data_IF_036694260426
#
_entry.id   IF_036694260426
#
_cell.length_a   1.000
_cell.length_b   1.000
_cell.length_c   1.000
_cell.angle_alpha   90.00
_cell.angle_beta   90.00
_cell.angle_gamma   90.00
#
_symmetry.space_group_name_H-M   'P 1'
#
loop_
_entity.id
_entity.type
_entity.pdbx_description
1 polymer ?
#
# COMPACT_ATOMS: atom_id res chain seq x y z
N UNK A 1 -65.18 63.38 -8.05
CA UNK A 1 -65.80 62.25 -8.49
C UNK A 1 -65.17 61.12 -8.60
N UNK A 2 -65.48 59.69 -8.37
CA UNK A 2 -64.88 58.63 -8.31
C UNK A 2 -64.93 58.12 -9.78
N UNK A 3 -63.72 57.94 -10.32
CA UNK A 3 -63.79 57.93 -11.77
C UNK A 3 -63.26 56.26 -11.77
N UNK A 4 -65.17 55.89 -11.85
CA UNK A 4 -65.22 53.99 -12.40
C UNK A 4 -65.15 53.95 -13.22
N UNK A 5 -63.67 53.33 -13.71
CA UNK A 5 -63.65 52.81 -15.05
C UNK A 5 -64.60 51.80 -15.47
N UNK A 6 -65.34 51.70 -16.56
CA UNK A 6 -66.56 50.66 -17.26
C UNK A 6 -65.54 49.06 -16.32
N UNK A 7 -65.90 48.37 -15.93
CA UNK A 7 -65.66 47.07 -15.53
C UNK A 7 -64.97 46.38 -17.03
N UNK A 8 -65.77 46.86 -17.74
CA UNK A 8 -65.69 46.02 -19.03
C UNK A 8 -64.16 46.28 -19.92
N UNK A 9 -63.56 47.41 -19.75
CA UNK A 9 -62.13 47.74 -20.33
C UNK A 9 -61.28 47.19 -19.28
N UNK A 10 -61.62 46.96 -17.72
CA UNK A 10 -60.86 46.21 -16.74
C UNK A 10 -60.38 45.33 -16.90
N UNK A 11 -61.54 43.74 -17.71
CA UNK A 11 -61.31 42.61 -18.19
C UNK A 11 -61.06 42.41 -19.11
N UNK A 12 -61.11 43.34 -20.64
CA UNK A 12 -60.22 43.14 -21.12
C UNK A 12 -58.80 43.49 -21.44
N UNK A 13 -58.46 44.48 -20.41
CA UNK A 13 -57.03 44.80 -19.71
C UNK A 13 -56.34 44.00 -19.02
N UNK A 14 -57.46 43.02 -18.32
CA UNK A 14 -57.10 41.63 -17.48
C UNK A 14 -56.42 40.39 -18.99
N UNK A 15 -57.65 40.25 -19.89
CA UNK A 15 -57.41 39.32 -21.14
C UNK A 15 -56.11 39.59 -21.55
N UNK A 16 -55.65 41.13 -21.74
CA UNK A 16 -54.52 41.22 -22.91
C UNK A 16 -53.24 40.70 -21.85
N UNK A 17 -53.49 41.49 -20.75
CA UNK A 17 -52.35 40.69 -19.62
C UNK A 17 -52.01 39.44 -19.47
N UNK A 18 -53.15 38.57 -19.40
CA UNK A 18 -53.45 36.94 -19.39
C UNK A 18 -51.99 37.44 -20.63
N UNK A 19 -52.63 36.91 -21.69
CA UNK A 19 -52.24 36.91 -23.29
C UNK A 19 -50.26 37.08 -23.57
N UNK A 20 -50.20 38.32 -22.50
CA UNK A 20 -48.72 39.05 -22.83
C UNK A 20 -48.17 37.84 -21.95
N UNK A 21 -48.52 37.48 -20.47
CA UNK A 21 -47.80 36.59 -19.60
C UNK A 21 -47.60 35.28 -20.73
N UNK A 22 -48.83 34.82 -20.97
CA UNK A 22 -48.51 33.35 -21.38
C UNK A 22 -47.38 33.57 -23.10
N UNK A 23 -47.71 34.71 -23.23
CA UNK A 23 -46.66 34.72 -24.56
C UNK A 23 -45.27 34.83 -23.91
N UNK A 24 -44.63 35.62 -22.88
CA UNK A 24 -43.31 36.24 -21.70
C UNK A 24 -43.02 34.60 -21.76
N UNK A 25 -43.92 33.47 -21.26
CA UNK A 25 -43.47 32.26 -20.78
C UNK A 25 -43.05 31.40 -21.38
N UNK A 26 -43.98 31.09 -22.30
CA UNK A 26 -44.05 30.81 -23.60
C UNK A 26 -42.16 30.61 -24.53
N UNK A 27 -41.96 32.06 -24.39
CA UNK A 27 -40.51 32.63 -24.55
C UNK A 27 -39.36 32.02 -23.83
N UNK A 28 -40.14 32.53 -22.82
CA UNK A 28 -38.52 31.72 -21.41
C UNK A 28 -38.82 30.35 -21.89
N UNK A 29 -39.68 29.47 -21.69
CA UNK A 29 -39.32 28.04 -21.72
C UNK A 29 -38.78 27.52 -23.03
N UNK A 30 -39.32 28.19 -23.95
CA UNK A 30 -37.87 28.20 -25.12
C UNK A 30 -36.82 28.79 -24.80
N UNK A 31 -36.33 29.67 -24.11
CA UNK A 31 -35.12 30.28 -24.23
C UNK A 31 -34.43 28.96 -23.03
N UNK A 32 -34.90 28.57 -22.18
CA UNK A 32 -34.37 27.18 -21.11
C UNK A 32 -34.23 26.16 -21.85
N UNK A 33 -35.19 25.51 -22.67
CA UNK A 33 -34.54 24.55 -23.57
C UNK A 33 -33.62 24.60 -24.49
N UNK A 34 -33.94 25.64 -24.98
CA UNK A 34 -31.98 25.74 -26.04
C UNK A 34 -30.97 25.83 -25.16
N UNK A 35 -31.17 26.64 -24.05
CA UNK A 35 -30.04 26.89 -23.53
C UNK A 35 -29.77 25.70 -22.41
N UNK A 36 -30.11 24.59 -22.31
CA UNK A 36 -30.10 22.95 -21.63
C UNK A 36 -29.46 22.52 -22.74
N UNK A 37 -30.17 22.54 -23.94
CA UNK A 37 -29.50 21.49 -24.72
C UNK A 37 -28.16 21.81 -25.40
N UNK A 38 -28.10 23.29 -25.52
CA UNK A 38 -26.40 23.67 -25.46
C UNK A 38 -25.25 23.19 -24.63
N UNK A 39 -25.49 23.44 -23.44
CA UNK A 39 -25.07 22.71 -22.14
C UNK A 39 -25.20 21.24 -22.09
N UNK A 40 -25.91 20.15 -23.17
CA UNK A 40 -26.40 19.31 -22.89
C UNK A 40 -25.11 18.72 -24.05
N UNK A 41 -25.04 19.32 -25.08
CA UNK A 41 -24.05 19.03 -26.24
C UNK A 41 -22.97 19.52 -25.65
N UNK A 42 -22.15 20.67 -25.67
CA UNK A 42 -20.86 20.52 -24.73
C UNK A 42 -20.45 19.78 -23.67
N UNK A 43 -21.16 18.77 -23.01
CA UNK A 43 -20.63 17.72 -22.21
C UNK A 43 -20.32 16.65 -22.59
N UNK A 44 -21.86 16.44 -23.81
CA UNK A 44 -22.09 15.17 -24.86
C UNK A 44 -20.35 15.04 -25.18
N UNK A 45 -20.05 16.58 -26.14
CA UNK A 45 -18.37 16.24 -26.77
C UNK A 45 -17.41 16.71 -26.00
N UNK A 46 -17.20 17.04 -24.85
CA UNK A 46 -16.34 16.65 -24.01
C UNK A 46 -16.03 15.11 -23.55
N UNK A 47 -17.77 14.12 -23.12
CA UNK A 47 -17.10 13.18 -23.06
C UNK A 47 -16.75 12.08 -24.14
N UNK A 48 -17.35 12.53 -25.47
CA UNK A 48 -16.66 11.91 -26.14
C UNK A 48 -15.22 12.41 -26.42
N UNK A 49 -14.70 13.46 -26.08
CA UNK A 49 -13.07 13.79 -26.50
C UNK A 49 -12.51 12.90 -25.03
N UNK A 50 -13.07 12.77 -23.89
CA UNK A 50 -12.21 12.10 -23.12
C UNK A 50 -12.24 10.59 -23.73
N UNK A 51 -13.46 10.02 -24.10
CA UNK A 51 -13.10 8.45 -24.60
C UNK A 51 -12.41 8.01 -25.56
N UNK A 52 -12.43 8.97 -26.74
CA UNK A 52 -11.26 9.24 -27.72
C UNK A 52 -9.86 9.17 -27.02
N UNK A 53 -9.62 10.07 -26.02
CA UNK A 53 -8.44 10.28 -25.49
C UNK A 53 -7.85 8.99 -24.91
N UNK A 54 -8.76 8.62 -23.86
CA UNK A 54 -8.59 6.69 -23.40
C UNK A 54 -8.09 6.39 -24.09
N UNK A 55 -9.75 5.67 -25.18
CA UNK A 55 -9.63 4.88 -26.30
C UNK A 55 -7.76 4.93 -27.21
N UNK A 56 -7.07 6.33 -27.09
CA UNK A 56 -5.60 6.15 -27.92
C UNK A 56 -5.01 6.24 -26.81
N UNK A 57 -4.93 6.03 -25.52
CA UNK A 57 -4.16 5.87 -24.65
C UNK A 57 -3.80 4.48 -24.06
N UNK A 58 -5.52 3.51 -24.40
CA UNK A 58 -5.00 2.20 -24.01
C UNK A 58 -4.37 1.55 -25.10
N UNK A 59 -4.70 1.93 -26.65
CA UNK A 59 -4.13 0.87 -27.46
C UNK A 59 -2.18 1.54 -27.65
N UNK A 60 -2.04 2.47 -27.28
CA UNK A 60 -0.35 3.43 -26.75
C UNK A 60 0.09 2.16 -26.01
N UNK A 61 -0.50 1.95 -24.73
CA UNK A 61 0.01 0.92 -23.60
C UNK A 61 0.29 -0.44 -24.37
N UNK A 62 -1.41 -0.51 -25.01
CA UNK A 62 -1.35 -2.00 -25.18
C UNK A 62 0.26 -2.44 -26.39
N UNK A 63 0.56 -1.58 -27.04
CA UNK A 63 1.81 -1.30 -27.99
C UNK A 63 3.37 -1.55 -27.37
N UNK A 64 3.05 -0.38 -25.98
CA UNK A 64 4.07 -0.99 -25.77
C UNK A 64 4.28 -2.03 -24.56
N UNK A 65 3.33 -2.48 -24.23
CA UNK A 65 3.64 -4.33 -23.56
C UNK A 65 3.86 -4.93 -24.48
N UNK A 66 3.68 -4.88 -25.92
CA UNK A 66 3.86 -5.93 -26.87
C UNK A 66 5.61 -5.51 -26.74
N UNK A 67 5.96 -4.44 -26.85
CA UNK A 67 7.50 -4.21 -27.19
C UNK A 67 8.62 -4.69 -25.83
N UNK A 68 7.91 -3.96 -24.91
CA UNK A 68 9.00 -4.63 -23.44
C UNK A 68 8.62 -6.17 -23.09
N UNK A 69 7.48 -7.16 -23.48
CA UNK A 69 7.86 -8.74 -23.97
C UNK A 69 8.64 -8.94 -24.54
N UNK A 70 8.57 -8.03 -25.85
CA UNK A 70 9.48 -8.45 -27.15
C UNK A 70 11.27 -8.51 -26.14
N UNK A 71 11.28 -7.37 -25.88
CA UNK A 71 12.36 -6.77 -25.22
C UNK A 71 13.13 -8.36 -24.22
N UNK A 72 12.09 -8.67 -23.48
CA UNK A 72 12.13 -8.82 -22.09
C UNK A 72 12.51 -10.78 -22.48
N UNK A 73 11.58 -11.12 -23.25
CA UNK A 73 12.33 -12.54 -24.48
C UNK A 73 13.51 -12.37 -24.96
N UNK A 74 13.74 -11.20 -25.68
CA UNK A 74 15.24 -11.24 -26.05
C UNK A 74 15.98 -11.48 -25.31
N UNK A 75 16.22 -10.59 -24.24
CA UNK A 75 16.98 -10.52 -22.92
C UNK A 75 17.23 -12.05 -22.18
N UNK A 76 16.13 -12.55 -21.96
CA UNK A 76 16.14 -13.58 -21.59
C UNK A 76 16.60 -15.23 -22.64
N UNK A 77 16.16 -15.02 -23.13
CA UNK A 77 17.02 -16.05 -24.92
C UNK A 77 18.05 -15.41 -24.74
N UNK A 78 19.10 -14.31 -24.76
CA UNK A 78 20.86 -14.01 -24.53
C UNK A 78 21.27 -14.84 -23.48
N UNK A 79 20.69 -14.65 -22.18
CA UNK A 79 21.03 -15.24 -21.34
C UNK A 79 20.98 -16.74 -20.93
N UNK A 80 20.01 -17.16 -21.44
CA UNK A 80 19.81 -18.58 -21.76
C UNK A 80 21.27 -19.04 -22.34
N UNK A 81 21.19 -18.58 -23.36
CA UNK A 81 22.48 -19.21 -24.80
C UNK A 81 23.68 -18.56 -24.03
N UNK A 82 24.00 -17.87 -22.98
CA UNK A 82 25.09 -17.85 -22.10
C UNK A 82 25.55 -18.60 -20.94
N UNK A 83 24.23 -18.87 -20.37
CA UNK A 83 24.35 -20.02 -19.22
C UNK A 83 24.79 -21.00 -19.78
N UNK A 84 24.00 -21.29 -20.97
CA UNK A 84 24.63 -22.97 -21.50
C UNK A 84 25.48 -22.95 -22.30
N UNK A 85 26.48 -21.84 -22.70
CA UNK A 85 27.57 -21.53 -23.11
C UNK A 85 29.31 -21.89 -21.83
N UNK A 86 28.38 -21.59 -20.80
CA UNK A 86 29.47 -21.50 -19.78
C UNK A 86 29.14 -22.92 -19.10
N UNK A 87 28.11 -23.58 -18.70
CA UNK A 87 27.63 -25.05 -18.31
C UNK A 87 28.85 -26.06 -19.40
N UNK A 88 28.64 -25.98 -20.89
CA UNK A 88 29.01 -26.72 -21.79
C UNK A 88 30.28 -26.49 -21.59
N UNK A 89 31.27 -25.49 -20.92
CA UNK A 89 33.00 -25.01 -21.06
C UNK A 89 33.31 -25.82 -19.46
N UNK A 90 31.98 -25.34 -18.14
CA UNK A 90 32.35 -26.07 -17.02
C UNK A 90 32.38 -27.42 -17.48
N UNK A 91 31.56 -28.50 -17.63
CA UNK A 91 31.15 -29.96 -17.88
C UNK A 91 32.22 -29.94 -18.86
N UNK A 92 33.04 -29.80 -19.99
CA UNK A 92 34.06 -30.11 -21.02
C UNK A 92 35.87 -29.84 -19.86
N UNK A 93 35.78 -28.94 -18.84
CA UNK A 93 36.73 -29.13 -18.22
C UNK A 93 36.97 -29.75 -16.66
N UNK A 94 35.35 -29.98 -16.22
CA UNK A 94 35.46 -31.16 -15.12
C UNK A 94 35.75 -32.65 -15.76
N UNK A 95 35.32 -32.93 -16.66
CA UNK A 95 35.46 -34.37 -17.69
C UNK A 95 37.21 -34.43 -17.67
N UNK A 96 37.81 -33.10 -18.44
CA UNK A 96 39.23 -33.31 -18.39
C UNK A 96 40.16 -32.76 -17.13
N UNK A 97 39.64 -32.94 -16.21
CA UNK A 97 39.82 -33.28 -14.55
C UNK A 97 39.64 -34.47 -14.19
N UNK A 98 38.93 -35.04 -14.75
CA UNK A 98 38.47 -36.58 -14.11
C UNK A 98 39.20 -37.46 -14.51
N UNK A 99 39.52 -36.95 -16.41
CA UNK A 99 40.44 -37.72 -17.05
C UNK A 99 41.50 -38.11 -16.95
N UNK A 100 42.15 -36.87 -15.97
CA UNK A 100 43.49 -36.71 -15.30
C UNK A 100 44.05 -37.14 -14.09
N UNK A 101 42.71 -37.22 -13.40
CA UNK A 101 42.33 -38.03 -12.37
C UNK A 101 42.31 -39.33 -12.26
N UNK A 102 41.80 -40.31 -13.31
CA UNK A 102 41.91 -41.73 -13.45
C UNK A 102 42.95 -42.24 -13.87
N UNK A 103 44.18 -40.94 -15.46
CA UNK A 103 45.07 -41.49 -15.34
C UNK A 103 45.96 -41.45 -14.35
N UNK A 104 46.37 -40.66 -13.45
CA UNK A 104 47.16 -40.64 -12.40
C UNK A 104 46.48 -41.44 -11.33
N UNK A 105 45.36 -42.23 -10.91
CA UNK A 105 44.97 -43.43 -10.38
C UNK A 105 44.96 -44.48 -10.73
N UNK A 106 45.05 -44.85 -12.32
CA UNK A 106 45.66 -45.70 -12.36
C UNK A 106 47.38 -45.81 -12.67
N UNK A 107 48.09 -45.03 -13.16
CA UNK A 107 49.64 -45.07 -12.74
C UNK A 107 49.78 -45.54 -11.55
N UNK A 108 49.37 -44.81 -10.11
CA UNK A 108 49.80 -45.23 -8.76
C UNK A 108 49.40 -46.88 -8.87
N UNK A 109 48.05 -47.27 -9.14
CA UNK A 109 47.86 -48.75 -9.13
C UNK A 109 48.58 -49.71 -9.49
N UNK A 110 49.13 -49.03 -11.09
CA UNK A 110 50.07 -49.64 -11.87
C UNK A 110 51.43 -49.86 -10.92
N UNK A 111 52.08 -48.38 -10.43
CA UNK A 111 53.31 -48.70 -9.60
C UNK A 111 53.11 -49.85 -8.13
N UNK A 112 51.97 -49.65 -7.77
CA UNK A 112 51.99 -50.52 -6.07
C UNK A 112 52.15 -52.37 -6.87
N UNK A 113 51.32 -52.40 -8.12
CA UNK A 113 50.84 -53.48 -8.28
C UNK A 113 52.18 -54.41 -9.17
N UNK A 114 53.29 -53.50 -9.46
CA UNK A 114 54.42 -53.73 -10.08
C UNK A 114 55.27 -53.68 -8.80
N UNK A 115 55.74 -53.19 -7.42
CA UNK A 115 55.83 -53.59 -6.10
C UNK A 115 54.99 -54.36 -5.38
N UNK A 116 54.40 -54.84 -5.72
CA UNK A 116 53.30 -56.11 -5.16
C UNK A 116 54.11 -57.21 -5.85
N UNK A 117 54.59 -57.34 -7.18
CA UNK A 117 54.79 -58.46 -7.99
C UNK A 117 56.56 -58.77 -7.65
N UNK A 118 57.40 -58.11 -7.20
CA UNK A 118 58.35 -57.89 -6.53
C UNK A 118 58.74 -58.39 -5.26
N UNK A 119 57.79 -58.37 -4.56
CA UNK A 119 57.66 -58.38 -3.35
C UNK A 119 56.72 -59.90 -2.61
N UNK A 120 57.57 -60.84 -3.12
CA UNK A 120 56.86 -62.42 -3.03
C UNK A 120 57.80 -63.32 -2.24
N UNK A 121 57.98 -63.10 -0.97
CA UNK A 121 58.51 -63.96 -0.40
C UNK A 121 58.30 -63.97 1.56
N UNK A 122 58.08 -64.95 1.78
CA UNK A 122 56.81 -64.63 3.37
C UNK A 122 57.57 -66.15 4.47
N UNK A 123 56.50 -66.03 5.30
CA UNK A 123 55.74 -65.07 6.23
C UNK A 123 55.94 -64.75 7.50
N UNK A 124 55.14 -64.33 8.18
CA UNK A 124 54.62 -65.03 9.89
C UNK A 124 52.73 -64.47 9.99
N UNK A 125 52.14 -65.09 10.61
CA UNK A 125 50.97 -64.71 10.65
C UNK A 125 50.61 -64.68 12.44
N UNK A 126 49.42 -64.15 12.64
CA UNK A 126 48.70 -64.05 14.00
C UNK A 126 47.31 -63.38 13.56
N UNK A 127 46.33 -64.74 13.99
CA UNK A 127 44.93 -64.49 13.52
C UNK A 127 44.42 -63.34 14.99
N UNK A 128 43.50 -62.57 14.47
CA UNK A 128 42.07 -62.00 15.79
C UNK A 128 40.67 -61.73 14.85
N UNK A 129 39.81 -62.06 15.70
CA UNK A 129 38.47 -62.11 14.53
C UNK A 129 37.83 -61.07 15.64
N UNK A 130 36.14 -60.80 14.61
CA UNK A 130 35.78 -59.84 15.61
C UNK A 130 34.98 -58.71 14.75
N UNK A 131 33.52 -59.13 14.75
CA UNK A 131 33.01 -57.60 13.76
C UNK A 131 32.40 -56.37 14.82
N UNK A 132 31.89 -55.50 14.05
CA UNK A 132 31.11 -54.46 14.27
C UNK A 132 31.37 -53.47 13.34
N UNK A 133 30.53 -53.96 12.28
CA UNK A 133 28.99 -53.95 11.86
C UNK A 133 28.20 -52.40 12.73
N UNK A 134 27.83 -51.35 11.69
CA UNK A 134 26.83 -50.43 11.75
C UNK A 134 25.26 -49.99 12.75
N UNK A 135 25.38 -49.12 12.77
CA UNK A 135 23.78 -48.72 13.94
C UNK A 135 23.33 -48.14 12.65
N UNK A 136 21.87 -48.15 12.41
CA UNK A 136 21.06 -47.30 11.47
C UNK A 136 20.00 -46.83 12.35
N UNK A 137 19.56 -45.92 11.60
CA UNK A 137 18.11 -44.61 12.25
C UNK A 137 17.28 -45.15 12.69
N UNK A 138 15.90 -45.07 13.41
CA UNK A 138 14.87 -45.51 13.77
C UNK A 138 14.07 -44.57 14.03
N UNK A 139 12.85 -44.61 14.23
CA UNK A 139 11.99 -43.46 14.71
C UNK A 139 10.41 -43.27 15.48
N UNK A 140 11.15 -41.85 16.24
CA UNK A 140 9.51 -41.60 17.29
C UNK A 140 8.55 -42.50 17.79
N UNK A 141 7.56 -41.83 18.52
CA UNK A 141 7.10 -41.38 19.65
C UNK A 141 5.98 -42.52 20.37
N UNK A 142 5.21 -41.80 21.39
CA UNK A 142 5.24 -40.47 22.15
C UNK A 142 5.14 -40.53 23.59
N UNK A 143 4.51 -39.53 24.64
CA UNK A 143 3.34 -38.85 24.56
C UNK A 143 3.31 -38.21 25.62
N UNK A 144 2.03 -37.33 25.53
CA UNK A 144 1.98 -35.84 26.59
C UNK A 144 1.59 -36.03 27.92
N UNK A 145 1.60 -34.93 29.08
CA UNK A 145 0.84 -34.24 29.71
C UNK A 145 0.72 -33.25 30.18
N UNK A 146 -0.81 -32.36 30.61
CA UNK A 146 -0.25 -30.77 30.54
C UNK A 146 -0.39 -30.66 32.15
N UNK A 147 -0.13 -29.54 32.76
CA UNK A 147 -0.42 -28.39 33.89
C UNK A 147 -0.21 -27.03 33.72
N UNK A 148 -1.45 -26.72 33.94
CA UNK A 148 -2.23 -25.39 34.19
C UNK A 148 -2.13 -25.01 35.78
N UNK A 149 -1.74 -23.76 36.33
CA UNK A 149 -2.42 -23.43 37.17
C UNK A 149 -2.85 -21.71 36.79
N UNK A 150 -3.81 -21.15 36.69
CA UNK A 150 -4.05 -19.98 36.65
C UNK A 150 -4.06 -19.46 38.58
N UNK A 151 -3.81 -18.04 38.66
CA UNK A 151 -4.16 -17.58 39.83
C UNK A 151 -4.99 -16.16 39.46
N UNK A 152 -6.23 -16.40 39.66
CA UNK A 152 -7.63 -14.84 39.80
C UNK A 152 -6.31 -13.91 40.89
N UNK A 153 -7.34 -13.07 40.89
CA UNK A 153 -8.10 -12.36 40.30
C UNK A 153 -8.05 -10.70 40.82
N UNK A 154 -8.64 -10.09 40.12
CA UNK A 154 -9.76 -9.21 40.58
C UNK A 154 -10.42 -8.55 39.12
N UNK A 155 -11.87 -8.56 38.52
CA UNK A 155 -12.43 -8.02 37.62
C UNK A 155 -13.13 -6.51 38.46
N UNK A 156 -13.34 -5.60 37.59
CA UNK A 156 -13.94 -4.24 37.62
C UNK A 156 -14.73 -3.92 36.22
N UNK A 157 -15.62 -3.79 35.84
CA UNK A 157 -16.13 -4.18 34.82
C UNK A 157 -16.88 -3.43 33.48
N UNK A 158 -15.74 -3.25 32.54
CA UNK A 158 -16.50 -2.59 30.92
C UNK A 158 -15.78 -3.34 30.07
N UNK A 159 -17.05 -4.09 29.81
CA UNK A 159 -17.03 -5.13 27.93
C UNK A 159 -16.66 -4.22 26.91
N UNK A 160 -16.03 -4.97 25.99
CA UNK A 160 -15.70 -6.65 25.83
C UNK A 160 -14.93 -6.22 24.72
N UNK A 161 -13.98 -7.09 24.77
CA UNK A 161 -12.62 -7.56 23.51
C UNK A 161 -11.63 -8.06 24.03
N UNK A 162 -11.49 -8.96 23.32
CA UNK A 162 -10.35 -10.10 23.70
C UNK A 162 -9.05 -9.35 22.99
N UNK A 163 -8.73 -8.90 23.37
CA UNK A 163 -7.42 -8.32 22.57
C UNK A 163 -6.42 -9.35 21.96
N UNK A 164 -6.01 -9.75 20.71
CA UNK A 164 -5.83 -11.52 20.46
C UNK A 164 -4.02 -10.73 20.43
N UNK A 165 -3.73 -9.39 20.72
CA UNK A 165 -2.25 -8.64 21.13
C UNK A 165 -1.92 -7.96 22.25
N UNK A 166 -1.75 -8.83 23.36
CA UNK A 166 -1.58 -8.08 24.45
C UNK A 166 -0.10 -7.57 24.47
N UNK A 167 0.58 -7.64 23.44
CA UNK A 167 2.16 -7.16 23.22
C UNK A 167 1.76 -6.28 22.64
N UNK A 168 1.12 -6.41 21.99
CA UNK A 168 0.60 -4.69 20.98
C UNK A 168 0.38 -3.35 22.00
N UNK A 169 -0.52 -3.83 22.74
CA UNK A 169 -1.31 -2.49 24.19
C UNK A 169 0.53 -2.45 24.94
N UNK A 170 1.19 -3.41 25.22
CA UNK A 170 2.26 -2.97 26.09
C UNK A 170 3.53 -1.92 25.04
N UNK A 171 3.78 -2.55 23.51
CA UNK A 171 4.32 -1.43 23.02
C UNK A 171 3.79 0.07 22.93
N UNK A 172 2.40 0.47 23.03
CA UNK A 172 1.80 1.52 23.30
C UNK A 172 2.04 1.92 24.48
N UNK A 173 1.97 1.15 25.24
CA UNK A 173 2.13 1.69 26.71
C UNK A 173 3.37 2.35 27.08
N UNK A 174 4.56 1.82 26.42
CA UNK A 174 5.36 1.62 26.43
C UNK A 174 6.20 3.18 25.72
N UNK A 175 5.60 3.50 24.75
CA UNK A 175 5.66 4.70 24.36
C UNK A 175 6.76 4.00 22.69
N UNK A 176 7.00 2.90 22.72
CA UNK A 176 8.04 2.46 21.85
C UNK A 176 7.33 2.78 20.14
N UNK A 177 7.66 3.40 19.73
CA UNK A 177 7.47 3.39 17.84
C UNK A 177 7.87 2.27 17.19
N UNK A 178 9.73 1.79 17.30
CA UNK A 178 10.49 1.16 16.65
C UNK A 178 9.85 -0.30 16.94
N UNK A 179 9.28 -0.49 17.94
CA UNK A 179 8.72 -1.94 18.73
C UNK A 179 7.68 -2.28 17.60
N UNK A 180 6.56 -1.17 18.08
CA UNK A 180 5.15 -1.32 17.21
C UNK A 180 5.22 -1.64 15.93
N UNK A 181 6.34 -0.81 14.74
CA UNK A 181 6.83 -0.81 13.55
C UNK A 181 6.90 -2.07 13.15
N UNK A 182 8.15 -3.33 14.17
CA UNK A 182 8.61 -4.36 13.93
C UNK A 182 7.02 -5.05 13.99
N UNK A 183 6.42 -4.79 15.17
CA UNK A 183 5.21 -5.61 15.49
C UNK A 183 4.57 -5.61 14.37
N UNK A 184 4.31 -4.67 13.60
CA UNK A 184 2.90 -4.41 12.78
C UNK A 184 3.22 -5.14 11.76
N UNK A 185 5.06 -4.88 10.87
CA UNK A 185 5.56 -5.54 9.90
C UNK A 185 5.59 -7.20 10.19
N UNK A 186 6.40 -7.83 11.34
CA UNK A 186 5.98 -8.88 11.54
C UNK A 186 4.45 -9.28 11.79
N UNK A 187 3.60 -8.94 11.71
CA UNK A 187 2.56 -9.44 11.91
C UNK A 187 1.57 -9.31 10.10
N UNK A 188 1.99 -9.32 9.30
CA UNK A 188 1.75 -8.59 7.95
C UNK A 188 0.26 -9.63 6.95
N UNK A 189 0.21 -10.74 7.60
CA UNK A 189 -0.51 -11.51 7.58
C UNK A 189 -1.92 -11.40 8.35
N UNK A 190 -1.79 -11.11 9.46
CA UNK A 190 -3.43 -10.51 9.91
C UNK A 190 -3.91 -9.11 10.04
N UNK A 191 -2.99 -8.60 9.22
CA UNK A 191 -3.29 -7.05 8.74
C UNK A 191 -4.38 -6.63 8.64
N UNK A 192 -5.69 -7.67 8.57
CA UNK A 192 -6.84 -7.20 8.77
C UNK A 192 -7.39 -7.22 9.96
N UNK A 193 -7.18 -7.95 10.83
CA UNK A 193 -7.64 -7.66 12.32
C UNK A 193 -7.10 -7.24 13.22
N UNK A 194 -5.58 -6.49 12.94
CA UNK A 194 -4.96 -5.32 13.27
C UNK A 194 -5.02 -4.25 13.26
N UNK A 195 -5.29 -3.97 11.67
CA UNK A 195 -6.62 -2.81 11.89
C UNK A 195 -7.88 -1.96 12.87
N UNK A 196 -8.37 -2.97 13.24
CA UNK A 196 -9.60 -3.15 14.73
C UNK A 196 -8.58 -3.22 15.68
N UNK A 197 -7.78 -3.43 15.92
CA UNK A 197 -6.87 -3.49 17.23
C UNK A 197 -6.16 -2.37 17.69
N UNK A 198 -5.52 -1.96 16.44
CA UNK A 198 -4.48 -0.82 16.92
C UNK A 198 -4.53 0.55 17.64
N UNK A 199 -6.01 0.92 17.30
CA UNK A 199 -6.93 2.50 17.64
C UNK A 199 -7.50 1.89 19.05
N UNK A 200 -7.20 0.75 19.26
CA UNK A 200 -7.78 0.16 21.00
C UNK A 200 -6.64 0.02 21.61
N UNK A 201 -5.01 -0.50 21.05
CA UNK A 201 -4.10 -0.68 21.97
C UNK A 201 -3.47 1.05 21.94
N UNK A 202 -3.52 1.96 20.86
CA UNK A 202 -2.95 3.08 21.01
C UNK A 202 -3.42 3.91 21.74
N UNK A 203 -4.41 3.44 22.61
CA UNK A 203 -5.68 4.37 23.77
C UNK A 203 -4.86 4.03 25.18
N UNK A 204 -3.89 2.73 24.96
CA UNK A 204 -3.23 3.01 26.12
C UNK A 204 -1.79 3.12 26.29
N UNK A 205 -1.56 4.29 25.40
CA UNK A 205 -0.31 5.12 25.02
C UNK A 205 -0.58 6.45 25.89
N UNK A 206 0.73 6.49 26.74
CA UNK A 206 0.94 7.79 27.57
C UNK A 206 0.34 9.42 26.79
N UNK A 207 0.54 8.95 25.23
CA UNK A 207 0.60 10.25 24.56
C UNK A 207 0.30 9.62 23.23
N UNK A 208 -0.75 8.99 22.48
CA UNK A 208 -1.10 8.10 21.18
C UNK A 208 -0.65 9.46 20.32
N UNK A 209 -1.10 10.56 20.27
CA UNK A 209 -1.32 11.30 19.55
C UNK A 209 0.83 11.56 19.21
N UNK A 210 1.65 11.21 20.20
CA UNK A 210 2.94 11.69 19.96
C UNK A 210 3.57 10.25 19.44
N UNK A 211 3.35 9.00 20.07
CA UNK A 211 3.88 7.58 19.74
C UNK A 211 3.32 7.87 18.28
N UNK A 212 2.53 8.22 17.72
CA UNK A 212 2.08 8.08 16.43
C UNK A 212 2.56 9.13 15.53
N UNK A 213 3.70 10.05 16.15
CA UNK A 213 3.99 11.29 15.08
C UNK A 213 5.50 10.51 15.45
N UNK A 214 6.06 10.17 16.23
CA UNK A 214 7.84 9.80 16.62
C UNK A 214 7.56 8.32 15.68
N UNK A 215 6.62 7.57 15.22
CA UNK A 215 6.46 6.59 14.37
C UNK A 215 6.12 7.14 13.16
N UNK A 216 6.27 8.23 12.63
CA UNK A 216 6.32 8.77 11.30
C UNK A 216 7.65 9.50 11.05
N UNK A 217 8.69 9.62 12.00
CA UNK A 217 10.20 10.45 11.88
C UNK A 217 10.99 9.73 11.09
N UNK A 218 10.50 8.09 10.70
CA UNK A 218 12.07 7.44 10.44
C UNK A 218 11.41 6.50 9.22
N UNK A 219 10.21 6.73 8.98
CA UNK A 219 9.29 5.47 8.10
C UNK A 219 8.87 6.18 6.65
N UNK A 220 9.31 7.13 5.86
CA UNK A 220 9.51 7.54 4.44
C UNK A 220 10.66 7.81 3.79
N UNK A 221 10.88 7.26 2.91
CA UNK A 221 9.81 6.25 1.70
C UNK A 221 9.41 4.89 1.72
N UNK A 222 8.67 4.64 0.84
CA UNK A 222 8.32 3.18 0.43
C UNK A 222 7.19 2.80 1.27
N UNK A 223 6.21 3.21 1.98
CA UNK A 223 5.13 2.76 1.78
C UNK A 223 4.56 1.68 2.42
N UNK A 224 4.02 1.58 3.75
CA UNK A 224 3.12 0.97 4.62
C UNK A 224 2.47 1.99 5.52
N UNK A 225 1.38 3.02 4.98
CA UNK A 225 1.04 3.95 6.11
C UNK A 225 -0.80 3.83 5.66
N UNK A 226 -1.84 2.85 6.52
CA UNK A 226 -2.74 2.66 6.00
C UNK A 226 -3.89 2.69 7.12
N UNK A 227 -3.27 3.39 8.62
CA UNK A 227 -3.75 3.22 9.58
C UNK A 227 -3.46 4.58 10.59
N UNK A 228 -4.57 5.40 10.76
CA UNK A 228 -4.93 6.33 11.64
C UNK A 228 -5.79 7.42 11.21
N UNK A 229 -6.78 7.03 11.77
CA UNK A 229 -7.98 7.71 11.81
C UNK A 229 -8.09 7.30 13.33
N UNK A 230 -8.89 8.93 13.70
CA UNK A 230 -9.56 8.97 15.03
C UNK A 230 -8.66 8.92 16.18
N UNK A 231 -7.84 9.89 16.56
CA UNK A 231 -7.00 10.56 17.54
C UNK A 231 -7.14 12.15 17.05
N UNK A 232 -8.22 12.93 17.28
CA UNK A 232 -8.26 13.76 16.31
C UNK A 232 -8.27 15.30 17.98
N UNK A 233 -9.28 14.68 18.82
CA UNK A 233 -9.54 15.72 19.97
C UNK A 233 -8.77 15.41 21.27
N UNK A 234 -7.77 14.81 21.17
CA UNK A 234 -6.63 14.41 21.90
C UNK A 234 -5.42 15.29 21.98
N UNK A 235 -5.07 16.00 20.93
CA UNK A 235 -3.65 16.19 20.33
C UNK A 235 -3.73 17.89 21.25
N UNK A 236 -2.37 17.61 21.75
CA UNK A 236 -1.71 19.40 22.43
C UNK A 236 -1.19 19.41 21.25
N UNK A 237 -1.39 20.95 21.26
CA UNK A 237 -1.12 22.13 20.55
C UNK A 237 0.48 21.88 20.03
N UNK A 238 1.52 21.26 21.46
CA UNK A 238 2.78 21.07 21.13
C UNK A 238 2.86 19.96 20.06
N UNK A 239 2.68 19.12 19.99
CA UNK A 239 2.38 18.09 18.87
C UNK A 239 1.95 18.66 17.65
N UNK A 240 0.84 19.32 17.48
CA UNK A 240 0.03 20.11 16.17
C UNK A 240 1.17 20.84 15.58
N UNK A 241 2.32 21.45 16.60
CA UNK A 241 3.24 22.32 16.00
C UNK A 241 4.43 21.44 15.40
N UNK A 242 4.81 20.39 16.34
CA UNK A 242 5.54 18.77 15.23
C UNK A 242 5.44 19.30 13.72
N UNK A 243 3.81 18.36 13.93
CA UNK A 243 2.94 17.27 12.86
C UNK A 243 3.03 18.75 11.67
N UNK A 244 2.92 20.14 11.86
CA UNK A 244 2.90 20.72 10.97
C UNK A 244 4.73 21.28 10.49
N UNK A 245 6.09 21.20 11.32
CA UNK A 245 7.10 21.27 10.86
C UNK A 245 7.54 20.52 10.03
N UNK A 246 6.61 19.10 10.56
CA UNK A 246 7.26 17.78 9.19
C UNK A 246 6.19 18.17 7.76
N UNK A 247 4.97 18.51 7.52
CA UNK A 247 4.07 18.84 7.05
C UNK A 247 4.67 19.86 5.95
N UNK A 248 5.21 20.76 6.21
CA UNK A 248 6.27 22.05 5.88
C UNK A 248 7.38 21.71 5.10
N UNK A 249 8.06 20.63 5.73
CA UNK A 249 9.51 19.84 4.94
C UNK A 249 9.35 19.13 3.87
N UNK A 250 7.21 18.80 3.88
CA UNK A 250 7.23 17.96 2.59
C UNK A 250 6.50 18.38 1.31
N UNK A 251 6.35 20.00 1.88
CA UNK A 251 5.78 20.97 0.24
C UNK A 251 6.65 20.66 -0.65
N UNK A 252 8.20 20.53 -0.35
CA UNK A 252 9.02 20.69 -1.87
C UNK A 252 9.02 19.79 -2.42
N UNK A 253 8.94 18.50 -1.61
CA UNK A 253 8.46 17.11 -2.25
C UNK A 253 7.22 16.70 -2.58
N UNK A 254 6.10 17.47 -3.16
CA UNK A 254 5.15 17.24 -3.13
C UNK A 254 4.78 18.23 -4.64
N UNK A 255 5.31 19.38 -4.70
CA UNK A 255 5.60 20.12 -6.00
C UNK A 255 6.44 19.71 -6.95
N UNK A 256 7.32 18.41 -6.51
CA UNK A 256 7.90 18.24 -7.68
C UNK A 256 6.74 16.77 -8.03
N UNK A 257 5.94 16.51 -7.67
CA UNK A 257 4.94 15.03 -8.18
C UNK A 257 4.53 15.62 -9.60
N UNK A 258 4.42 14.87 -10.12
CA UNK A 258 4.07 14.54 -11.41
C UNK A 258 2.89 14.41 -11.46
N UNK A 259 1.36 14.72 -11.69
CA UNK A 259 -0.03 14.91 -11.41
C UNK A 259 -0.37 13.77 -12.49
N UNK A 260 0.38 13.81 -13.35
CA UNK A 260 -0.55 12.78 -14.76
C UNK A 260 0.30 11.15 -14.69
N UNK A 261 1.67 11.01 -13.81
CA UNK A 261 2.66 10.36 -13.96
C UNK A 261 2.15 9.15 -12.73
N UNK A 262 1.47 9.55 -11.98
CA UNK A 262 0.74 8.85 -10.51
C UNK A 262 -0.69 8.23 -10.94
N UNK A 263 -0.93 8.58 -11.37
CA UNK A 263 -2.60 7.95 -12.36
C UNK A 263 -3.55 7.99 -11.10
N UNK A 264 -3.77 9.06 -10.41
CA UNK A 264 -4.54 9.51 -9.15
C UNK A 264 -4.30 7.96 -7.86
N UNK A 265 -2.77 7.40 -8.11
CA UNK A 265 -2.80 6.77 -6.84
C UNK A 265 -1.26 6.94 -6.00
N UNK A 266 -1.19 8.70 -6.12
CA UNK A 266 0.38 8.72 -5.54
C UNK A 266 -0.23 8.50 -3.76
N UNK A 267 1.23 7.88 -3.69
CA UNK A 267 1.59 7.06 -2.33
C UNK A 267 1.63 8.67 -1.08
N UNK A 268 2.30 9.87 -1.66
CA UNK A 268 3.05 10.90 -1.00
C UNK A 268 2.39 11.99 -0.74
N UNK A 269 1.28 11.92 -1.67
CA UNK A 269 0.22 13.23 -2.06
C UNK A 269 -1.18 12.57 -0.40
N UNK A 270 -1.40 11.44 -0.37
CA UNK A 270 -2.19 10.85 0.21
C UNK A 270 -1.68 10.44 2.08
N UNK A 271 -0.24 10.38 2.13
CA UNK A 271 -0.01 10.45 3.18
C UNK A 271 0.27 11.65 3.60
N UNK A 272 0.95 12.70 3.46
CA UNK A 272 0.27 14.33 3.27
C UNK A 272 -1.05 14.53 3.88
N UNK A 273 -1.99 14.52 2.83
CA UNK A 273 -3.19 14.70 3.89
C UNK A 273 -3.65 14.03 4.78
N UNK A 274 -3.49 12.32 4.76
CA UNK A 274 -3.17 11.65 5.59
C UNK A 274 -3.13 12.39 7.21
N UNK A 275 -1.73 12.66 7.37
CA UNK A 275 -0.93 14.07 8.43
C UNK A 275 -2.07 14.77 8.67
N UNK A 276 -2.23 15.75 7.51
CA UNK A 276 -3.52 16.71 7.99
C UNK A 276 -4.42 16.65 8.68
N UNK A 277 -5.19 15.50 8.37
CA UNK A 277 -6.61 15.03 8.80
C UNK A 277 -6.02 14.25 10.22
N UNK A 278 -4.97 13.81 10.45
CA UNK A 278 -4.71 12.76 11.65
C UNK A 278 -4.56 14.20 12.68
N UNK A 279 -3.75 15.12 12.59
CA UNK A 279 -3.36 15.99 13.56
C UNK A 279 -4.33 16.92 13.69
N UNK A 280 -5.34 17.06 12.51
CA UNK A 280 -6.45 18.23 12.79
C UNK A 280 -5.87 19.59 12.39
N UNK A 281 -4.29 19.33 11.59
CA UNK A 281 -3.41 20.64 10.93
C UNK A 281 -4.17 21.40 9.45
N UNK A 282 -4.90 20.65 9.66
CA UNK A 282 -5.89 20.92 8.07
C UNK A 282 -6.42 22.00 7.52
N UNK A 283 -6.59 23.21 8.83
CA UNK A 283 -6.90 24.67 8.68
C UNK A 283 -5.90 25.50 8.39
N UNK A 284 -4.26 25.09 8.86
CA UNK A 284 -3.71 25.59 8.74
C UNK A 284 -2.62 25.57 7.04
N UNK A 285 -3.05 25.05 5.86
CA UNK A 285 -2.44 25.19 4.71
C UNK A 285 -3.32 25.55 3.80
N UNK A 286 -3.31 25.88 2.90
CA UNK A 286 -3.84 27.00 2.18
C UNK A 286 -5.04 25.89 1.05
N UNK A 287 -5.98 25.99 0.58
CA UNK A 287 -6.96 25.44 -0.29
C UNK A 287 -6.45 25.35 -1.81
N UNK A 288 -5.95 25.95 -2.35
CA UNK A 288 -5.90 25.33 -3.51
C UNK A 288 -4.46 24.74 -3.89
N UNK A 289 -3.18 24.65 -2.72
CA UNK A 289 -2.39 23.48 -2.42
C UNK A 289 -3.08 22.23 -2.02
N UNK A 290 -3.85 21.99 -0.89
CA UNK A 290 -4.86 21.03 -0.90
C UNK A 290 -5.63 20.47 -1.63
N UNK A 291 -6.66 21.38 -2.44
CA UNK A 291 -7.31 21.19 -3.97
C UNK A 291 -5.89 20.52 -4.82
N UNK A 292 -4.76 20.68 -5.46
CA UNK A 292 -4.20 19.99 -6.27
C UNK A 292 -3.96 18.65 -6.09
N UNK A 293 -4.06 18.04 -4.47
CA UNK A 293 -3.68 16.76 -4.04
C UNK A 293 -4.32 16.10 -4.62
N UNK A 294 -5.51 16.28 -4.55
CA UNK A 294 -6.97 15.76 -4.52
C UNK A 294 -6.98 14.06 -5.82
N UNK A 295 -7.18 15.33 -7.12
CA UNK A 295 -6.88 14.38 -8.53
C UNK A 295 -5.73 13.37 -8.09
N UNK A 296 -4.66 13.50 -7.53
CA UNK A 296 -3.49 12.44 -7.50
C UNK A 296 -3.63 11.13 -6.29
N UNK A 297 -4.72 11.39 -5.70
CA UNK A 297 -5.78 10.30 -4.56
C UNK A 297 -6.74 9.84 -5.22
N UNK A 298 -7.32 10.48 -6.10
CA UNK A 298 -8.76 9.70 -6.63
C UNK A 298 -8.99 8.44 -6.59
N UNK A 299 -8.24 7.30 -7.14
CA UNK A 299 -8.30 6.12 -7.11
C UNK A 299 -7.88 5.61 -5.93
N UNK A 300 -7.68 6.22 -5.18
CA UNK A 300 -7.54 5.13 -3.34
C UNK A 300 -9.06 5.40 -2.92
N UNK A 301 -9.22 3.46 -2.64
CA UNK A 301 -10.30 3.28 -1.74
C UNK A 301 -10.62 4.53 -0.63
N UNK A 302 -9.81 4.61 0.13
CA UNK A 302 -9.86 5.97 1.31
C UNK A 302 -9.92 7.51 1.09
N UNK A 303 -9.79 7.76 -0.16
CA UNK A 303 -9.62 9.42 -0.30
C UNK A 303 -11.21 9.80 -0.30
N UNK A 304 -12.08 9.47 -0.39
CA UNK A 304 -13.66 10.27 -0.49
C UNK A 304 -13.85 10.41 1.36
N UNK A 305 -13.29 9.15 2.13
CA UNK A 305 -13.75 9.40 3.61
C UNK A 305 -12.42 10.15 3.55
N UNK A 306 -11.25 10.69 3.55
CA UNK A 306 -10.50 11.44 3.80
C UNK A 306 -10.41 12.77 3.49
N UNK A 307 -10.91 12.99 2.30
CA UNK A 307 -11.42 14.25 1.88
C UNK A 307 -12.86 14.63 2.95
N UNK A 308 -13.61 13.95 2.87
CA UNK A 308 -14.79 14.92 3.85
C UNK A 308 -13.96 14.84 5.54
N UNK A 309 -12.93 14.36 6.07
CA UNK A 309 -12.59 14.64 7.33
C UNK A 309 -12.31 15.53 7.28
N UNK A 310 -10.97 15.79 6.14
CA UNK A 310 -10.54 17.07 6.09
C UNK A 310 -10.75 18.32 5.73
N UNK A 311 -12.04 18.56 4.74
CA UNK A 311 -13.67 19.47 4.61
C UNK A 311 -14.24 19.66 5.74
N UNK A 312 -14.03 18.57 6.83
CA UNK A 312 -15.00 18.93 8.21
C UNK A 312 -14.15 19.46 9.28
N UNK A 313 -12.98 19.07 9.29
CA UNK A 313 -12.07 19.98 10.37
C UNK A 313 -11.64 21.44 9.67
N UNK A 314 -11.84 21.62 8.57
CA UNK A 314 -11.80 23.22 7.86
C UNK A 314 -13.22 23.81 8.08
N UNK A 315 -14.25 23.26 7.94
CA UNK A 315 -15.29 23.79 8.55
C UNK A 315 -15.52 24.44 10.06
N UNK A 316 -15.16 23.48 11.41
CA UNK A 316 -15.39 23.91 12.23
C UNK A 316 -14.21 24.98 12.37
N UNK A 317 -12.90 25.00 11.83
CA UNK A 317 -11.90 25.78 12.14
C UNK A 317 -12.40 27.42 11.98
N UNK A 318 -13.51 27.58 11.00
CA UNK A 318 -13.96 28.61 10.32
C UNK A 318 -15.23 28.68 11.35
N UNK A 319 -15.64 27.85 12.27
CA UNK A 319 -16.82 28.15 13.12
C UNK A 319 -16.58 28.96 14.68
N UNK A 320 -15.13 29.30 14.75
CA UNK A 320 -14.79 29.67 16.11
C UNK A 320 -13.77 30.37 15.81
#
# INVERSE_FOLDING_TARGET
MEDTEPVATLMDSTTSKIQQLQKAFAELESHRAVTLNLKWKELEEHFHGLERSLKRRFHELEDQEKQYETKNRRAREILEKQEAAVVAKEQASLEKLQEKQDAAVFAIVNALQKHRKVSTAEPSAVPYDGQCESPTIDDQPPDAMTAESNLGEIIDPFENGNLEYPQLVKLCEQMDSEGLHKFISDNRKNLAVLKEEIPHALKSAVNPAQLVLNSLEDFLPQGSVKYLVSVSDLVSEDVKGQAKAIAEEWKPKLDSLDVDANNGNSLEAHAFLQLLATFGIASDFDEEELSRLIPMVSRRRQAAELCRFLGSIRENARCN
#
